data_IF_045126771420
#
_entry.id   IF_045126771420
#
_cell.length_a   1.000
_cell.length_b   1.000
_cell.length_c   1.000
_cell.angle_alpha   90.00
_cell.angle_beta   90.00
_cell.angle_gamma   90.00
#
_symmetry.space_group_name_H-M   'P 1'
#
loop_
_entity.id
_entity.type
_entity.pdbx_description
1 polymer ?
#
# COMPACT_ATOMS: atom_id res chain seq x y z
N UNK A 1 17.10 -4.64 26.52
CA UNK A 1 16.41 -6.03 25.24
C UNK A 1 17.97 -6.12 24.86
N UNK A 2 18.20 -7.35 24.22
CA UNK A 2 19.63 -7.05 23.05
C UNK A 2 19.02 -8.05 21.84
N UNK A 3 19.19 -7.84 20.53
CA UNK A 3 19.50 -8.64 19.75
C UNK A 3 20.34 -8.16 18.55
N UNK A 4 20.89 -9.38 17.62
CA UNK A 4 21.80 -8.91 16.84
C UNK A 4 20.59 -8.27 15.61
N UNK A 5 19.59 -8.66 15.33
CA UNK A 5 19.14 -7.92 13.85
C UNK A 5 16.98 -7.90 15.08
N UNK A 6 16.99 -6.52 14.95
CA UNK A 6 15.83 -6.03 14.60
C UNK A 6 14.86 -5.84 13.43
N UNK A 7 13.56 -6.54 13.65
CA UNK A 7 12.22 -6.22 12.27
C UNK A 7 11.14 -5.11 13.28
N UNK A 8 11.24 -4.53 12.45
CA UNK A 8 10.21 -3.18 13.32
C UNK A 8 8.77 -3.73 12.40
N UNK A 9 7.92 -4.12 12.29
CA UNK A 9 6.56 -4.62 11.85
C UNK A 9 6.60 -5.81 11.82
N UNK A 10 5.56 -6.58 12.17
CA UNK A 10 5.29 -7.92 11.57
C UNK A 10 3.83 -8.32 10.16
N UNK A 11 4.19 -7.39 9.30
CA UNK A 11 3.57 -7.45 7.92
C UNK A 11 4.34 -7.95 6.95
N UNK A 12 3.76 -8.18 5.96
CA UNK A 12 3.88 -8.98 4.93
C UNK A 12 5.54 -8.98 4.53
N UNK A 13 6.13 -7.63 4.81
CA UNK A 13 7.42 -7.18 4.60
C UNK A 13 8.34 -7.96 5.71
N UNK A 14 7.86 -7.73 6.99
CA UNK A 14 8.70 -8.07 8.41
C UNK A 14 8.93 -9.57 8.34
N UNK A 15 7.54 -10.51 8.12
CA UNK A 15 7.38 -11.82 8.16
C UNK A 15 8.40 -12.11 7.07
N UNK A 16 8.40 -11.62 5.80
CA UNK A 16 9.20 -11.81 4.66
C UNK A 16 10.83 -11.99 4.56
N UNK A 17 11.21 -10.67 5.54
CA UNK A 17 12.71 -10.95 5.91
C UNK A 17 13.02 -11.75 6.99
N UNK A 18 12.12 -11.93 8.69
CA UNK A 18 12.49 -12.38 9.22
C UNK A 18 12.34 -14.48 9.16
N UNK A 19 11.72 -14.79 8.29
CA UNK A 19 11.81 -15.84 7.78
C UNK A 19 12.95 -16.50 7.01
N UNK A 20 13.25 -15.14 5.80
CA UNK A 20 14.54 -16.02 5.06
C UNK A 20 16.13 -15.69 5.81
N UNK A 21 16.06 -14.47 7.27
CA UNK A 21 16.98 -15.04 7.94
C UNK A 21 16.97 -15.76 8.73
N UNK A 22 15.81 -16.71 9.38
CA UNK A 22 16.65 -17.82 9.97
C UNK A 22 16.65 -18.70 9.22
N UNK A 23 15.88 -19.02 7.82
CA UNK A 23 16.25 -19.95 7.16
C UNK A 23 17.90 -20.23 6.69
N UNK A 24 18.46 -18.67 7.09
CA UNK A 24 20.15 -18.54 7.15
C UNK A 24 20.85 -18.92 8.71
N UNK A 25 19.97 -19.17 9.19
CA UNK A 25 20.44 -19.80 11.07
C UNK A 25 20.58 -18.10 11.92
N UNK A 26 20.20 -17.46 11.30
CA UNK A 26 19.86 -16.24 12.35
C UNK A 26 18.36 -16.06 13.30
N UNK A 27 18.21 -15.67 14.37
CA UNK A 27 16.84 -15.32 15.25
C UNK A 27 16.91 -13.65 15.31
N UNK A 28 15.98 -13.25 13.98
CA UNK A 28 15.42 -11.97 14.24
C UNK A 28 14.37 -11.41 15.37
N UNK A 29 14.66 -10.12 16.35
CA UNK A 29 13.70 -10.18 17.05
C UNK A 29 12.80 -9.34 16.32
N UNK A 30 11.25 -9.80 16.25
CA UNK A 30 10.23 -8.65 15.41
C UNK A 30 9.10 -8.38 16.78
N UNK A 31 9.04 -7.01 16.20
CA UNK A 31 8.07 -6.20 16.71
C UNK A 31 7.19 -5.50 16.15
N UNK A 32 5.72 -5.45 17.09
CA UNK A 32 4.44 -4.77 15.86
C UNK A 32 3.79 -3.76 16.81
N UNK A 33 3.15 -3.22 16.40
CA UNK A 33 1.96 -2.44 17.15
C UNK A 33 0.93 -2.82 17.29
N UNK A 34 0.43 -3.71 16.28
CA UNK A 34 -0.43 -4.39 16.59
C UNK A 34 -0.81 -5.64 17.49
N UNK A 35 -1.48 -6.01 17.47
CA UNK A 35 -2.04 -7.26 18.65
C UNK A 35 -1.96 -8.76 18.13
N UNK A 36 -1.74 -8.94 16.40
CA UNK A 36 -1.49 -9.79 15.44
C UNK A 36 -1.14 -9.71 14.59
N UNK A 37 -1.06 -11.04 13.85
CA UNK A 37 -0.54 -11.34 12.48
C UNK A 37 -1.33 -10.78 11.63
N UNK A 38 -0.74 -9.73 10.67
CA UNK A 38 -1.56 -9.63 9.17
C UNK A 38 -2.43 -8.32 9.55
N UNK A 39 -2.48 -7.82 10.46
CA UNK A 39 -3.36 -6.70 11.40
C UNK A 39 -3.86 -5.59 9.77
N UNK A 40 -2.91 -4.92 9.59
CA UNK A 40 -3.22 -4.12 8.18
C UNK A 40 -4.05 -4.58 7.16
N UNK A 41 -4.10 -6.07 7.03
CA UNK A 41 -4.81 -6.46 6.10
C UNK A 41 -6.25 -6.38 6.69
N UNK A 42 -6.60 -7.25 8.04
CA UNK A 42 -7.63 -7.46 8.44
C UNK A 42 -8.37 -5.93 8.89
N UNK A 43 -7.47 -4.92 8.72
CA UNK A 43 -8.33 -3.05 8.94
C UNK A 43 -8.85 -2.54 7.49
N UNK A 44 -8.61 -3.54 6.65
CA UNK A 44 -8.93 -3.52 5.24
C UNK A 44 -10.25 -3.73 5.23
N UNK A 45 -10.78 -2.35 4.37
CA UNK A 45 -12.31 -3.32 3.74
C UNK A 45 -12.90 -4.35 2.65
N UNK A 46 -13.95 -5.25 3.15
CA UNK A 46 -14.06 -6.83 2.87
C UNK A 46 -14.09 -7.13 1.86
N UNK A 47 -14.37 -6.43 0.75
CA UNK A 47 -14.46 -6.80 -0.32
C UNK A 47 -12.93 -6.82 -1.23
N UNK A 48 -11.85 -6.42 -0.51
CA UNK A 48 -10.71 -6.00 -1.27
C UNK A 48 -9.94 -8.02 -1.48
N UNK A 49 -9.40 -7.65 -2.70
CA UNK A 49 -8.87 -8.36 -3.20
C UNK A 49 -7.25 -8.41 -3.45
N UNK A 50 -6.33 -8.95 -3.97
CA UNK A 50 -5.17 -8.83 -4.22
C UNK A 50 -5.73 -8.77 -6.17
N UNK A 51 -4.85 -7.79 -6.51
CA UNK A 51 -4.86 -6.71 -7.69
C UNK A 51 -4.10 -8.33 -8.68
N UNK A 52 -2.87 -8.69 -7.69
CA UNK A 52 -2.03 -9.63 -8.51
C UNK A 52 -2.52 -10.75 -8.29
N UNK A 53 -2.04 -11.68 -9.24
CA UNK A 53 -2.29 -13.08 -9.13
C UNK A 53 -1.40 -13.51 -8.30
N UNK A 54 -1.95 -15.13 -7.19
CA UNK A 54 -1.26 -15.76 -6.47
C UNK A 54 0.03 -16.27 -6.18
N UNK A 55 0.35 -16.63 -7.52
CA UNK A 55 1.61 -17.17 -8.03
C UNK A 55 2.37 -16.27 -7.86
N UNK A 56 2.44 -15.06 -8.28
CA UNK A 56 3.39 -13.51 -8.22
C UNK A 56 3.52 -13.10 -6.71
N UNK A 57 2.56 -13.08 -5.95
CA UNK A 57 2.13 -12.36 -4.71
C UNK A 57 2.51 -13.76 -3.71
N UNK A 58 3.73 -14.39 -3.27
CA UNK A 58 3.99 -15.46 -2.52
C UNK A 58 4.81 -14.49 -1.97
N UNK A 59 5.39 -15.03 -0.58
CA UNK A 59 6.35 -14.59 0.32
C UNK A 59 7.14 -15.99 -0.02
N UNK A 60 8.82 -15.74 0.50
CA UNK A 60 9.74 -17.02 0.15
C UNK A 60 9.96 -18.25 1.17
N UNK A 61 9.49 -18.99 0.35
CA UNK A 61 9.44 -20.24 0.96
C UNK A 61 8.29 -20.77 1.45
N UNK A 62 6.79 -20.07 0.96
CA UNK A 62 5.94 -20.75 1.68
C UNK A 62 4.89 -20.29 0.42
N UNK A 63 4.15 -20.56 -0.65
CA UNK A 63 3.46 -20.54 -2.01
C UNK A 63 1.86 -20.17 -1.35
N UNK A 64 0.90 -19.52 -2.16
CA UNK A 64 -0.50 -19.70 -1.61
C UNK A 64 -1.21 -20.90 -1.71
N UNK A 65 -2.02 -21.45 -0.61
CA UNK A 65 -2.73 -22.89 -1.08
C UNK A 65 -3.14 -22.61 -2.48
N UNK A 66 -2.80 -24.08 -3.17
CA UNK A 66 -3.17 -24.56 -4.38
C UNK A 66 -4.63 -24.33 -5.01
N UNK A 67 -5.97 -24.56 -3.60
CA UNK A 67 -7.49 -23.93 -3.40
C UNK A 67 -7.63 -22.57 -3.70
N UNK A 68 -6.40 -21.71 -3.07
CA UNK A 68 -7.23 -20.61 -3.10
C UNK A 68 -7.18 -19.77 -4.68
N UNK A 69 -8.11 -19.20 -4.94
CA UNK A 69 -8.28 -18.64 -6.16
C UNK A 69 -7.34 -17.48 -6.64
N UNK A 70 -7.17 -16.99 -7.71
CA UNK A 70 -6.37 -16.52 -8.90
C UNK A 70 -5.89 -14.83 -8.15
N UNK A 71 -6.76 -14.10 -7.54
CA UNK A 71 -7.12 -13.12 -7.06
C UNK A 71 -7.68 -13.81 -5.50
N UNK A 72 -6.78 -13.30 -4.16
CA UNK A 72 -6.90 -14.07 -3.10
C UNK A 72 -7.32 -12.79 -2.67
N UNK A 73 -9.02 -12.60 -1.68
CA UNK A 73 -9.44 -12.17 -0.99
C UNK A 73 -8.76 -11.83 0.63
N UNK A 74 -9.26 -10.69 0.79
CA UNK A 74 -8.51 -9.92 2.02
C UNK A 74 -8.37 -11.16 3.07
N UNK A 75 -9.32 -11.81 3.31
CA UNK A 75 -9.19 -12.56 4.26
C UNK A 75 -8.30 -14.13 4.11
N UNK A 76 -8.45 -14.37 2.58
CA UNK A 76 -7.10 -15.65 2.34
C UNK A 76 -5.99 -14.68 2.72
N UNK A 77 -5.50 -13.40 2.21
CA UNK A 77 -4.11 -12.85 2.75
C UNK A 77 -4.03 -13.10 3.81
N UNK A 78 -4.46 -12.58 5.15
CA UNK A 78 -4.91 -12.53 6.42
C UNK A 78 -4.53 -14.24 6.81
N UNK A 79 -5.71 -14.86 6.08
CA UNK A 79 -4.71 -16.79 6.86
C UNK A 79 -3.49 -16.99 6.60
N UNK A 80 -3.39 -16.65 4.82
CA UNK A 80 -1.72 -16.96 4.53
C UNK A 80 -1.27 -16.03 5.58
N UNK A 81 -0.84 -15.11 5.70
CA UNK A 81 0.09 -14.59 6.74
C UNK A 81 0.67 -14.96 7.74
N UNK A 82 -0.98 -15.20 8.31
CA UNK A 82 -0.66 -16.66 9.77
C UNK A 82 0.06 -17.38 9.52
N UNK A 83 -0.31 -18.63 8.53
CA UNK A 83 0.15 -19.83 8.38
C UNK A 83 1.26 -19.65 7.81
N UNK A 84 1.49 -18.35 6.55
CA UNK A 84 3.10 -17.88 7.18
C UNK A 84 4.32 -17.86 8.35
N UNK A 85 3.90 -16.75 9.07
CA UNK A 85 4.29 -16.52 10.74
C UNK A 85 4.66 -17.86 11.72
N UNK A 86 3.45 -19.11 11.09
CA UNK A 86 3.60 -20.41 11.99
C UNK A 86 4.31 -21.10 11.15
N UNK A 87 4.31 -21.38 10.31
CA UNK A 87 5.59 -22.13 9.14
C UNK A 87 6.59 -21.63 9.27
N UNK A 88 7.02 -20.68 9.39
CA UNK A 88 8.72 -20.26 9.74
C UNK A 88 8.76 -19.85 11.32
N UNK A 89 7.75 -20.39 12.10
CA UNK A 89 8.57 -20.00 13.73
C UNK A 89 8.63 -18.60 13.91
N UNK A 90 8.03 -17.55 13.35
CA UNK A 90 7.83 -16.74 13.55
C UNK A 90 6.93 -16.09 14.71
N UNK A 91 7.40 -16.00 15.75
CA UNK A 91 6.68 -15.13 17.19
C UNK A 91 6.57 -13.77 17.30
N UNK A 92 6.06 -12.65 16.89
CA UNK A 92 7.07 -11.46 17.06
C UNK A 92 5.64 -11.09 18.31
N UNK A 93 6.34 -9.86 19.34
CA UNK A 93 6.74 -9.16 19.66
C UNK A 93 5.16 -8.01 19.79
N UNK A 94 3.74 -8.47 20.18
CA UNK A 94 2.74 -7.53 19.58
C UNK A 94 2.67 -6.29 20.80
N UNK A 95 2.23 -5.21 20.33
CA UNK A 95 1.99 -4.16 21.12
C UNK A 95 3.17 -3.30 21.34
N UNK A 96 4.11 -3.54 20.84
CA UNK A 96 5.70 -3.06 20.56
C UNK A 96 5.47 -1.63 19.45
N UNK A 97 5.13 -0.71 19.56
CA UNK A 97 5.38 0.38 18.38
C UNK A 97 6.84 1.07 18.74
N UNK A 98 7.44 0.87 17.84
CA UNK A 98 8.69 1.78 17.89
C UNK A 98 8.50 3.39 17.70
N UNK A 99 8.72 4.14 18.24
CA UNK A 99 8.41 5.41 18.58
C UNK A 99 10.09 6.50 18.14
N UNK A 100 10.92 5.58 18.11
CA UNK A 100 12.15 6.49 17.82
C UNK A 100 13.86 5.38 18.11
N UNK A 101 14.80 5.98 16.55
CA UNK A 101 15.18 4.15 16.03
C UNK A 101 17.03 5.40 16.43
N UNK A 102 17.59 5.33 17.60
CA UNK A 102 19.11 6.37 17.39
C UNK A 102 20.36 5.60 17.71
N UNK A 103 21.22 5.81 17.02
CA UNK A 103 22.46 5.43 16.94
C UNK A 103 22.73 6.01 18.51
N UNK A 104 23.78 4.82 19.27
CA UNK A 104 24.13 4.77 20.38
C UNK A 104 25.49 5.12 19.98
N UNK A 105 25.93 5.64 21.18
CA UNK A 105 27.56 5.53 21.02
C UNK A 105 29.05 5.01 20.93
N UNK A 106 28.60 3.59 20.93
CA UNK A 106 29.21 2.44 20.69
C UNK A 106 28.29 1.68 19.27
N UNK A 107 28.13 2.45 18.37
CA UNK A 107 27.87 2.27 17.00
C UNK A 107 26.48 1.34 16.82
N UNK A 108 25.76 0.84 17.95
CA UNK A 108 24.74 0.05 17.76
C UNK A 108 23.23 0.61 17.68
N UNK A 109 22.16 0.19 17.03
CA UNK A 109 21.38 0.87 17.25
C UNK A 109 20.07 0.48 18.33
N UNK A 110 19.77 1.75 18.88
CA UNK A 110 18.91 1.83 20.24
C UNK A 110 17.43 2.33 19.45
N UNK A 111 16.26 1.25 19.57
CA UNK A 111 15.09 1.35 19.05
C UNK A 111 14.29 1.68 20.66
N UNK A 112 13.13 2.71 20.97
CA UNK A 112 12.63 2.97 21.97
C UNK A 112 11.11 2.53 21.48
N UNK A 113 10.24 1.81 22.38
CA UNK A 113 8.45 1.45 21.64
C UNK A 113 7.69 2.78 22.71
N UNK A 114 6.75 2.57 22.49
CA UNK A 114 5.80 3.35 23.22
C UNK A 114 5.15 2.99 24.56
N UNK A 115 5.36 1.29 24.52
CA UNK A 115 5.53 1.18 26.35
C UNK A 115 7.00 1.19 27.39
N UNK A 116 7.93 2.04 26.46
CA UNK A 116 8.99 2.51 27.41
C UNK A 116 9.99 1.15 26.58
N UNK A 117 9.69 0.24 26.16
CA UNK A 117 11.15 -1.02 25.91
C UNK A 117 12.04 -0.55 25.19
N UNK A 118 13.29 -1.15 25.69
CA UNK A 118 13.94 -0.07 24.64
C UNK A 118 14.96 -1.56 24.21
N UNK A 119 14.89 -2.09 23.05
CA UNK A 119 15.96 -2.81 22.00
C UNK A 119 16.98 -2.27 21.70
N UNK A 120 18.18 -2.94 22.26
CA UNK A 120 19.46 -3.06 21.33
C UNK A 120 19.69 -3.71 20.40
N UNK A 121 20.31 -2.92 19.12
CA UNK A 121 20.46 -4.26 17.99
C UNK A 121 21.37 -3.65 17.29
N UNK A 122 22.10 -4.50 16.53
CA UNK A 122 23.75 -4.22 15.69
C UNK A 122 22.73 -3.88 13.95
N UNK A 123 21.74 -4.38 14.02
CA UNK A 123 20.95 -4.22 12.61
C UNK A 123 19.10 -3.66 13.04
N UNK A 124 18.67 -2.72 12.11
CA UNK A 124 17.63 -2.76 12.33
C UNK A 124 16.84 -2.92 10.96
N UNK A 125 15.91 -3.93 10.35
CA UNK A 125 15.14 -3.59 9.56
C UNK A 125 13.81 -3.10 9.51
N UNK A 126 13.32 -1.91 9.02
CA UNK A 126 12.54 -1.06 9.04
C UNK A 126 11.05 -1.64 8.23
N UNK A 127 9.90 -2.32 8.33
CA UNK A 127 8.92 -2.65 7.68
C UNK A 127 7.33 -2.41 8.09
N UNK A 128 7.31 -1.55 8.36
CA UNK A 128 6.26 -0.38 9.08
C UNK A 128 5.14 0.06 8.01
N UNK A 129 5.64 -0.32 6.37
CA UNK A 129 4.61 -0.56 5.63
C UNK A 129 4.74 1.59 4.88
N UNK A 130 4.53 1.23 3.83
CA UNK A 130 4.16 2.27 2.81
C UNK A 130 2.91 3.05 3.48
N UNK A 131 1.76 2.66 3.67
CA UNK A 131 0.43 2.28 4.18
C UNK A 131 0.35 2.95 5.31
N UNK A 132 1.34 3.41 6.56
CA UNK A 132 0.90 3.38 7.84
C UNK A 132 -0.05 4.57 8.34
N UNK A 133 0.29 5.95 7.89
CA UNK A 133 -0.60 7.33 8.61
C UNK A 133 -1.31 7.58 7.39
N UNK A 134 -2.55 7.89 7.96
CA UNK A 134 -3.42 8.55 6.56
C UNK A 134 -3.27 9.55 6.45
N UNK A 135 -3.49 10.15 5.14
CA UNK A 135 -3.45 11.37 4.81
C UNK A 135 -4.71 11.84 5.06
N UNK A 136 -5.17 12.57 5.99
CA UNK A 136 -6.44 13.62 6.16
C UNK A 136 -6.15 14.79 5.11
N UNK A 137 -6.97 14.73 4.09
CA UNK A 137 -6.53 16.11 3.54
C UNK A 137 -7.83 16.99 4.40
N UNK A 138 -7.71 18.43 4.49
CA UNK A 138 -8.25 19.50 4.82
C UNK A 138 -9.23 19.60 3.76
N UNK A 139 -10.50 20.14 4.02
CA UNK A 139 -11.25 20.34 2.99
C UNK A 139 -12.27 22.06 3.45
N UNK A 140 -12.03 23.06 2.88
CA UNK A 140 -12.73 24.44 3.41
C UNK A 140 -13.94 24.38 3.62
N UNK A 141 -14.52 24.91 4.52
CA UNK A 141 -15.68 24.97 4.87
C UNK A 141 -16.21 23.32 6.04
N UNK A 142 -15.08 22.64 5.99
CA UNK A 142 -15.59 21.24 6.43
C UNK A 142 -16.46 21.37 8.02
N UNK A 143 -16.21 22.71 8.91
CA UNK A 143 -16.70 22.66 10.03
C UNK A 143 -18.24 23.36 9.62
N UNK A 144 -18.72 23.47 8.99
CA UNK A 144 -19.90 23.75 8.48
C UNK A 144 -21.36 22.55 7.61
N UNK A 145 -20.13 21.58 7.49
CA UNK A 145 -21.34 20.38 6.21
C UNK A 145 -21.71 19.44 8.23
N UNK A 146 -22.78 19.55 7.75
CA UNK A 146 -23.79 18.56 8.26
C UNK A 146 -23.64 17.17 8.48
N UNK A 147 -22.97 16.76 7.14
CA UNK A 147 -22.70 14.94 6.86
C UNK A 147 -21.58 14.74 7.82
N UNK A 148 -20.99 13.71 7.53
CA UNK A 148 -20.06 12.82 8.11
C UNK A 148 -18.83 12.83 6.92
N UNK A 149 -17.84 13.43 7.95
CA UNK A 149 -15.96 12.87 6.83
C UNK A 149 -15.37 11.90 7.58
N UNK A 150 -14.85 10.98 7.00
CA UNK A 150 -13.87 9.83 7.38
C UNK A 150 -13.40 9.15 6.69
N UNK A 151 -11.94 9.02 6.87
CA UNK A 151 -11.09 8.61 5.89
C UNK A 151 -10.75 7.17 5.26
N UNK A 152 -10.84 6.49 4.50
CA UNK A 152 -10.97 5.48 3.48
C UNK A 152 -10.45 3.96 4.57
N UNK A 153 -9.78 4.07 5.64
CA UNK A 153 -8.98 3.60 7.00
C UNK A 153 -10.52 2.93 7.68
N UNK A 154 -11.19 3.70 7.59
CA UNK A 154 -12.38 3.30 8.64
C UNK A 154 -13.63 2.80 7.94
N UNK A 155 -13.74 2.72 6.45
CA UNK A 155 -14.28 2.04 5.71
C UNK A 155 -14.15 0.76 5.79
N UNK A 156 -15.55 -0.48 6.01
CA UNK A 156 -15.30 -1.65 6.17
C UNK A 156 -16.27 -2.13 4.68
N UNK A 157 -17.31 -1.70 4.49
CA UNK A 157 -18.30 -2.26 3.33
C UNK A 157 -19.46 -0.77 3.26
N UNK A 158 -20.29 -1.20 2.76
CA UNK A 158 -21.52 -0.39 2.04
C UNK A 158 -22.50 -0.23 3.22
N UNK A 159 -23.21 -1.45 3.98
CA UNK A 159 -24.17 -1.23 4.84
C UNK A 159 -24.06 -0.40 6.02
N UNK A 160 -23.21 0.29 6.25
CA UNK A 160 -23.62 1.91 7.21
C UNK A 160 -23.98 2.84 5.77
N UNK A 161 -23.84 2.67 5.06
CA UNK A 161 -24.06 3.19 4.14
C UNK A 161 -25.71 3.97 3.34
N UNK A 162 -26.41 2.60 3.05
CA UNK A 162 -27.49 2.53 2.94
C UNK A 162 -28.46 3.80 3.29
N UNK A 163 -28.78 3.97 1.74
CA UNK A 163 -30.02 5.17 2.02
C UNK A 163 -29.37 6.48 1.90
N UNK A 164 -27.95 6.68 1.99
CA UNK A 164 -27.18 7.76 2.04
C UNK A 164 -26.36 8.80 0.71
N UNK A 165 -26.21 9.62 0.62
CA UNK A 165 -25.36 9.95 -0.70
C UNK A 165 -23.81 10.23 -0.56
N UNK A 166 -22.94 9.32 -0.68
CA UNK A 166 -21.42 9.32 -0.43
C UNK A 166 -20.53 9.75 -1.32
N UNK A 167 -19.93 10.80 -1.03
CA UNK A 167 -19.17 11.42 -1.87
C UNK A 167 -17.46 10.81 -1.28
N UNK A 168 -16.77 9.99 -2.75
CA UNK A 168 -15.58 9.26 -2.35
C UNK A 168 -15.30 10.23 -3.04
N UNK A 169 -13.90 10.73 -2.22
CA UNK A 169 -12.83 12.00 -2.72
C UNK A 169 -11.54 11.10 -3.01
N UNK A 170 -10.95 11.16 -4.26
CA UNK A 170 -9.60 10.41 -4.95
C UNK A 170 -9.79 9.23 -5.58
N UNK A 171 -9.44 9.21 -6.62
CA UNK A 171 -9.56 7.41 -7.64
C UNK A 171 -8.39 7.29 -7.55
N UNK A 172 -8.04 6.56 -6.61
CA UNK A 172 -7.07 5.30 -6.56
C UNK A 172 -7.26 3.88 -6.58
N UNK A 173 -6.86 2.95 -6.40
CA UNK A 173 -7.34 1.79 -6.31
C UNK A 173 -8.75 1.52 -5.37
N UNK A 174 -8.29 2.46 -3.92
CA UNK A 174 -9.19 2.31 -2.46
C UNK A 174 -10.02 2.98 -3.05
N UNK A 175 -10.33 4.76 -3.68
CA UNK A 175 -11.35 5.22 -3.94
C UNK A 175 -12.15 4.34 -4.89
N UNK A 176 -11.89 4.09 -5.67
CA UNK A 176 -12.45 2.93 -6.95
C UNK A 176 -13.40 2.22 -6.55
N UNK A 177 -12.80 1.23 -5.65
CA UNK A 177 -13.45 -0.15 -5.00
C UNK A 177 -14.69 0.16 -4.00
N UNK A 178 -13.77 1.50 -3.01
CA UNK A 178 -14.93 1.64 -2.48
C UNK A 178 -16.37 2.41 -3.11
N UNK A 179 -16.17 2.54 -4.37
CA UNK A 179 -17.05 3.54 -5.02
C UNK A 179 -17.98 2.27 -5.74
N UNK A 180 -17.26 1.34 -6.07
CA UNK A 180 -17.81 0.35 -6.57
C UNK A 180 -18.59 0.00 -5.46
N UNK A 181 -18.19 -0.71 -4.33
CA UNK A 181 -18.68 -1.45 -3.39
C UNK A 181 -20.15 -0.74 -3.15
N UNK A 182 -19.88 1.05 -2.65
CA UNK A 182 -21.17 1.86 -2.58
C UNK A 182 -22.42 1.10 -3.80
N UNK A 183 -21.94 1.79 -4.96
CA UNK A 183 -22.80 1.27 -6.17
C UNK A 183 -23.42 -0.21 -6.29
N UNK A 184 -22.48 -1.16 -6.04
CA UNK A 184 -23.19 -2.63 -5.85
C UNK A 184 -23.78 -2.62 -5.01
N UNK A 185 -24.55 -2.14 -4.04
CA UNK A 185 -24.94 -2.06 -2.95
C UNK A 185 -26.19 -1.18 -2.88
N UNK A 186 -26.25 -0.49 -3.99
CA UNK A 186 -27.37 0.30 -4.14
C UNK A 186 -27.20 1.91 -3.63
N UNK A 187 -26.20 2.17 -2.48
CA UNK A 187 -25.83 3.60 -2.03
C UNK A 187 -25.80 4.48 -3.56
N UNK A 188 -26.33 5.86 -3.47
CA UNK A 188 -26.20 7.03 -4.26
C UNK A 188 -24.61 7.51 -4.10
N UNK A 189 -23.61 7.41 -5.30
CA UNK A 189 -22.21 7.58 -4.52
C UNK A 189 -21.85 8.23 -5.92
N UNK A 190 -20.67 9.37 -5.57
CA UNK A 190 -20.25 10.01 -6.77
C UNK A 190 -18.77 10.20 -6.56
N UNK A 191 -17.78 10.36 -7.12
CA UNK A 191 -16.66 10.25 -7.06
C UNK A 191 -16.08 11.88 -7.24
N UNK A 192 -15.03 12.69 -6.41
CA UNK A 192 -14.27 13.36 -6.57
C UNK A 192 -13.00 13.47 -7.42
N UNK A 193 -12.63 13.94 -8.67
CA UNK A 193 -11.42 13.23 -9.40
C UNK A 193 -10.80 14.80 -9.62
N UNK A 194 -9.64 15.12 -8.51
CA UNK A 194 -8.71 16.19 -8.95
C UNK A 194 -7.75 16.24 -10.72
N UNK A 195 -7.59 15.13 -10.33
CA UNK A 195 -5.75 14.94 -11.41
C UNK A 195 -6.44 14.03 -12.63
N UNK A 196 -5.33 14.29 -13.32
CA UNK A 196 -5.52 13.21 -14.33
C UNK A 196 -5.19 11.64 -13.97
N UNK A 197 -5.60 10.69 -14.36
CA UNK A 197 -5.78 8.93 -13.91
C UNK A 197 -5.07 8.23 -15.02
N UNK A 198 -4.26 7.27 -14.74
CA UNK A 198 -4.16 5.90 -15.44
C UNK A 198 -5.04 4.84 -15.16
N UNK A 199 -6.02 3.76 -15.69
CA UNK A 199 -7.00 3.32 -15.69
C UNK A 199 -6.40 2.04 -16.69
N UNK A 200 -6.23 0.74 -15.88
CA UNK A 200 -6.13 -0.50 -16.72
C UNK A 200 -7.07 -1.52 -15.76
N UNK A 201 -7.47 -2.72 -16.82
CA UNK A 201 -8.08 -3.28 -16.60
C UNK A 201 -7.40 -4.20 -15.90
N UNK A 202 -8.10 -5.16 -14.66
CA UNK A 202 -7.47 -6.27 -14.25
C UNK A 202 -6.70 -7.34 -14.95
N UNK A 203 -7.91 -7.79 -16.15
CA UNK A 203 -7.38 -9.05 -16.94
C UNK A 203 -7.92 -8.22 -18.57
N UNK A 204 -7.41 -8.22 -19.35
CA UNK A 204 -7.34 -8.53 -20.91
C UNK A 204 -7.07 -9.88 -21.41
N UNK A 205 -8.37 -10.15 -22.36
CA UNK A 205 -8.70 -11.47 -22.77
C UNK A 205 -8.15 -12.48 -21.87
N UNK A 206 -8.71 -12.14 -20.46
CA UNK A 206 -8.49 -13.72 -19.68
C UNK A 206 -6.61 -13.14 -18.86
N UNK A 207 -6.10 -12.62 -19.90
CA UNK A 207 -4.56 -12.59 -19.35
C UNK A 207 -4.08 -11.28 -17.91
N UNK A 208 -3.91 -11.89 -16.76
CA UNK A 208 -3.69 -10.43 -15.96
C UNK A 208 -3.15 -9.31 -16.78
N UNK A 209 -3.11 -8.24 -16.18
CA UNK A 209 -2.58 -7.01 -16.61
C UNK A 209 -0.97 -7.05 -15.78
N UNK A 210 -0.93 -7.43 -14.60
CA UNK A 210 0.49 -7.69 -13.66
C UNK A 210 1.45 -8.56 -14.94
N UNK A 211 0.92 -9.54 -15.17
CA UNK A 211 1.94 -10.40 -16.32
C UNK A 211 2.42 -9.35 -17.36
N UNK A 212 1.61 -9.09 -18.03
CA UNK A 212 2.02 -8.05 -19.17
C UNK A 212 2.61 -7.03 -18.90
N UNK A 213 2.64 -6.38 -17.31
CA UNK A 213 3.11 -5.33 -17.04
C UNK A 213 4.76 -5.78 -16.99
N UNK A 214 5.08 -7.04 -16.04
CA UNK A 214 6.04 -7.40 -15.85
C UNK A 214 6.95 -7.52 -17.34
N UNK A 215 6.47 -8.10 -18.64
CA UNK A 215 6.61 -8.75 -19.37
C UNK A 215 7.27 -6.81 -20.27
N UNK A 216 6.16 -5.49 -20.42
CA UNK A 216 6.96 -4.75 -21.04
C UNK A 216 7.62 -4.35 -19.85
N UNK A 217 7.97 -4.16 -18.76
CA UNK A 217 8.80 -3.55 -17.65
C UNK A 217 10.64 -4.30 -18.15
N UNK A 218 10.44 -5.14 -18.88
CA UNK A 218 11.53 -5.74 -19.16
C UNK A 218 12.21 -5.18 -20.76
N UNK A 219 11.33 -4.29 -21.40
CA UNK A 219 11.59 -3.73 -22.86
C UNK A 219 12.61 -2.81 -22.40
N UNK A 220 12.67 -1.85 -23.30
CA UNK A 220 13.64 -0.45 -23.52
C UNK A 220 12.62 0.31 -23.14
N UNK A 221 12.51 1.70 -22.08
CA UNK A 221 11.74 2.08 -21.42
C UNK A 221 10.90 2.66 -22.51
N UNK A 222 10.91 3.44 -23.49
CA UNK A 222 10.50 4.02 -24.37
C UNK A 222 9.55 3.25 -25.34
N UNK A 223 9.81 1.43 -25.66
CA UNK A 223 9.18 0.95 -26.27
C UNK A 223 8.15 -0.04 -25.27
N UNK A 224 8.17 0.02 -23.77
CA UNK A 224 7.49 -0.75 -23.19
C UNK A 224 6.26 0.35 -22.49
N UNK A 225 6.73 1.82 -22.49
CA UNK A 225 5.71 2.87 -22.19
C UNK A 225 4.89 3.43 -23.59
N UNK A 226 5.49 3.20 -24.78
CA UNK A 226 4.56 3.01 -26.02
C UNK A 226 3.38 2.07 -26.01
N UNK A 227 3.78 0.65 -25.90
CA UNK A 227 2.89 -0.27 -25.81
C UNK A 227 2.14 -0.57 -24.54
N UNK A 228 2.68 0.19 -23.45
CA UNK A 228 1.56 -0.04 -22.24
C UNK A 228 0.47 1.35 -22.41
N UNK A 229 1.11 2.22 -22.96
CA UNK A 229 0.15 3.34 -23.62
C UNK A 229 -1.09 2.82 -24.41
N UNK A 230 -0.69 2.42 -25.66
CA UNK A 230 -1.35 1.21 -26.90
C UNK A 230 -2.07 0.59 -25.80
N UNK A 231 -1.64 -0.27 -25.04
CA UNK A 231 -2.60 -1.36 -24.42
C UNK A 231 -3.84 -0.85 -23.17
N UNK A 232 -3.52 0.31 -22.92
CA UNK A 232 -4.78 0.95 -22.07
C UNK A 232 -5.46 1.68 -22.98
N UNK A 233 -5.49 2.66 -23.91
CA UNK A 233 -6.18 3.24 -24.82
C UNK A 233 -6.98 2.27 -25.68
N UNK A 234 -6.95 0.95 -26.28
CA UNK A 234 -7.67 -0.07 -26.76
C UNK A 234 -8.28 -0.40 -25.42
N UNK A 235 -8.08 -1.09 -24.51
CA UNK A 235 -8.59 -1.59 -22.94
C UNK A 235 -9.70 -0.49 -22.92
N UNK A 236 -9.46 0.33 -22.82
CA UNK A 236 -10.47 1.41 -21.59
C UNK A 236 -10.92 2.25 -22.19
N UNK A 237 -10.27 2.63 -23.58
CA UNK A 237 -11.14 3.55 -24.70
C UNK A 237 -11.41 4.96 -23.66
N UNK A 238 -12.07 6.16 -24.48
CA UNK A 238 -12.12 7.66 -23.90
C UNK A 238 -12.91 7.85 -22.85
N UNK A 239 -11.99 7.82 -21.56
CA UNK A 239 -12.48 8.18 -20.32
C UNK A 239 -13.14 9.76 -20.26
N UNK A 240 -12.20 10.56 -20.85
CA UNK A 240 -12.69 11.83 -20.85
C UNK A 240 -14.25 12.39 -20.87
N UNK A 241 -14.82 11.82 -22.09
CA UNK A 241 -16.32 11.70 -21.54
C UNK A 241 -17.58 11.40 -20.59
N UNK A 242 -16.35 10.94 -20.02
CA UNK A 242 -17.05 10.51 -18.27
C UNK A 242 -16.39 11.73 -17.25
N UNK A 243 -16.06 12.88 -17.96
CA UNK A 243 -15.52 13.37 -16.27
C UNK A 243 -14.11 12.87 -15.90
N UNK A 244 -13.39 11.89 -16.56
CA UNK A 244 -12.00 11.37 -16.07
C UNK A 244 -10.96 12.28 -17.29
N UNK A 245 -10.29 12.62 -16.41
CA UNK A 245 -9.17 13.22 -17.54
C UNK A 245 -8.17 11.97 -17.56
N UNK A 246 -7.50 11.26 -18.92
CA UNK A 246 -6.20 10.55 -18.81
C UNK A 246 -5.08 10.95 -18.68
N UNK A 247 -4.11 10.19 -18.29
CA UNK A 247 -2.75 10.61 -17.64
C UNK A 247 -2.12 11.01 -19.05
N UNK A 248 -1.42 11.64 -18.77
CA UNK A 248 -0.30 11.64 -20.06
C UNK A 248 0.51 10.97 -20.05
N UNK A 249 1.14 10.30 -18.99
CA UNK A 249 1.79 9.99 -18.92
C UNK A 249 1.45 8.24 -19.15
N UNK A 250 2.51 7.25 -19.53
CA UNK A 250 2.28 5.79 -19.98
C UNK A 250 2.08 5.12 -18.02
N UNK A 251 1.05 4.05 -18.15
CA UNK A 251 0.89 3.40 -16.71
C UNK A 251 2.29 3.05 -16.30
N UNK A 252 3.10 2.25 -17.00
CA UNK A 252 4.90 2.23 -16.29
C UNK A 252 5.66 3.30 -16.01
N UNK A 253 5.29 4.55 -16.93
CA UNK A 253 6.03 5.53 -16.88
C UNK A 253 5.60 5.82 -15.28
N UNK A 254 4.51 5.93 -14.81
CA UNK A 254 4.10 6.62 -13.69
C UNK A 254 4.28 5.91 -13.02
N UNK A 255 4.01 4.61 -12.97
CA UNK A 255 4.76 4.01 -11.69
C UNK A 255 6.18 3.95 -11.35
N UNK A 256 6.97 3.47 -12.69
CA UNK A 256 8.50 4.08 -12.46
C UNK A 256 8.56 5.56 -12.12
N UNK A 257 8.46 6.38 -12.21
CA UNK A 257 8.85 7.89 -12.18
C UNK A 257 8.43 8.20 -11.00
N UNK A 258 6.52 8.10 -10.84
CA UNK A 258 6.29 8.64 -9.19
C UNK A 258 6.24 7.38 -8.18
N UNK A 259 6.25 5.90 -8.72
CA UNK A 259 5.61 4.54 -7.72
C UNK A 259 4.16 4.85 -7.62
N UNK A 260 2.89 5.88 -8.46
CA UNK A 260 1.78 5.60 -8.27
C UNK A 260 1.52 4.91 -9.35
N UNK A 261 1.03 3.32 -8.98
CA UNK A 261 0.11 2.50 -9.00
C UNK A 261 -1.04 3.49 -9.93
N UNK A 262 -0.98 2.67 -11.65
CA UNK A 262 -2.56 3.23 -11.68
C UNK A 262 -3.66 2.09 -11.45
N UNK A 263 -5.01 2.72 -11.47
CA UNK A 263 -5.94 2.45 -11.31
C UNK A 263 -6.34 1.06 -11.75
N UNK A 264 -6.29 -0.36 -11.02
CA UNK A 264 -6.60 -1.34 -11.46
C UNK A 264 -8.36 -1.77 -11.52
N UNK A 265 -8.99 -1.19 -12.48
CA UNK A 265 -10.59 -1.63 -12.72
C UNK A 265 -10.93 -2.88 -12.27
N UNK A 266 -12.15 -3.04 -11.73
CA UNK A 266 -12.18 -4.24 -11.68
C UNK A 266 -13.93 -4.17 -11.55
N UNK A 267 -14.58 -3.06 -12.14
CA UNK A 267 -16.16 -3.05 -12.22
C UNK A 267 -16.17 -1.29 -12.69
N UNK A 268 -15.63 -0.54 -11.99
CA UNK A 268 -16.08 0.68 -11.81
C UNK A 268 -16.15 1.67 -12.64
N UNK A 269 -15.03 1.58 -13.70
CA UNK A 269 -15.30 2.00 -14.89
C UNK A 269 -16.86 1.57 -15.56
N UNK A 270 -16.98 0.70 -15.77
CA UNK A 270 -18.26 0.15 -16.13
C UNK A 270 -19.51 0.50 -15.33
N UNK A 271 -19.45 1.26 -14.19
CA UNK A 271 -20.42 2.05 -13.38
C UNK A 271 -20.30 3.22 -13.57
N UNK A 272 -19.28 3.86 -14.10
CA UNK A 272 -19.27 5.02 -14.35
C UNK A 272 -20.07 5.18 -15.14
N UNK A 273 -19.51 4.65 -16.46
CA UNK A 273 -19.92 4.62 -18.28
C UNK A 273 -21.47 4.32 -17.85
N UNK A 274 -22.35 3.58 -16.90
CA UNK A 274 -23.54 3.37 -16.67
C UNK A 274 -24.53 4.91 -16.19
N UNK A 275 -23.48 5.85 -15.78
CA UNK A 275 -24.16 6.55 -14.78
C UNK A 275 -24.59 6.07 -13.32
N UNK A 276 -23.99 5.25 -12.84
CA UNK A 276 -24.54 4.72 -11.67
C UNK A 276 -23.56 5.16 -10.66
N UNK A 277 -22.14 5.54 -11.02
CA UNK A 277 -21.34 6.69 -10.43
C UNK A 277 -21.27 8.11 -11.03
N UNK A 278 -21.57 8.57 -10.39
CA UNK A 278 -20.96 10.13 -10.94
C UNK A 278 -19.88 10.80 -10.93
N UNK A 279 -19.58 11.42 -11.57
CA UNK A 279 -17.48 11.88 -11.13
C UNK A 279 -17.77 13.41 -11.56
N UNK A 280 -16.94 14.21 -10.47
CA UNK A 280 -16.86 15.39 -10.44
C UNK A 280 -15.43 15.95 -10.36
N UNK A 281 -15.14 16.57 -10.34
CA UNK A 281 -13.45 17.06 -10.38
C UNK A 281 -13.11 17.68 -8.88
N UNK A 282 -12.12 18.53 -8.63
CA UNK A 282 -12.13 18.84 -7.28
C UNK A 282 -12.83 19.61 -6.79
N UNK A 283 -12.59 19.08 -5.22
CA UNK A 283 -13.54 20.09 -4.08
C UNK A 283 -13.16 21.34 -4.02
N UNK A 284 -14.40 22.50 -4.25
CA UNK A 284 -14.24 24.20 -3.86
C UNK A 284 -13.88 23.84 -2.72
N UNK A 285 -15.24 23.77 -1.98
CA UNK A 285 -15.57 23.70 -0.61
C UNK A 285 -16.81 22.99 -0.06
N UNK A 286 -16.78 22.43 1.39
CA UNK A 286 -17.82 22.08 1.90
C UNK A 286 -19.29 23.08 2.03
N UNK A 287 -20.13 22.56 2.31
CA UNK A 287 -21.53 23.48 2.75
C UNK A 287 -22.69 22.74 3.68
N UNK A 288 -23.60 23.95 4.45
CA UNK A 288 -24.22 22.75 5.09
C UNK A 288 -24.74 21.44 4.28
N UNK A 289 -25.18 21.40 3.36
CA UNK A 289 -26.40 20.38 2.59
C UNK A 289 -25.33 19.77 1.51
N UNK A 290 -24.12 19.59 1.50
CA UNK A 290 -23.58 19.28 -0.22
C UNK A 290 -21.93 19.64 -0.24
N UNK A 291 -21.38 19.60 -1.28
CA UNK A 291 -20.51 20.04 -1.54
C UNK A 291 -20.59 20.66 -3.13
N UNK A 292 -19.51 21.81 -3.20
CA UNK A 292 -19.23 22.77 -4.35
C UNK A 292 -18.33 21.73 -4.62
N UNK A 293 -18.00 22.18 -6.19
CA UNK A 293 -16.56 21.58 -6.89
C UNK A 293 -15.88 23.04 -7.71
N UNK A 294 -14.97 22.89 -8.44
CA UNK A 294 -14.64 23.98 -8.99
C UNK A 294 -14.98 24.42 -10.30
N UNK A 295 -15.74 23.20 -11.01
CA UNK A 295 -16.28 24.03 -11.73
C UNK A 295 -17.80 24.57 -11.32
N UNK A 296 -18.32 24.63 -10.12
CA UNK A 296 -19.32 25.39 -9.80
C UNK A 296 -20.71 24.08 -9.46
N UNK A 297 -20.43 23.03 -10.07
CA UNK A 297 -21.22 22.23 -9.65
C UNK A 297 -21.30 21.81 -8.03
N UNK A 298 -22.46 21.75 -7.94
CA UNK A 298 -23.43 20.90 -6.35
C UNK A 298 -23.85 19.93 -6.40
N UNK A 299 -23.61 18.77 -5.14
CA UNK A 299 -23.83 17.74 -5.20
C UNK A 299 -24.24 17.33 -3.78
N UNK A 300 -24.71 17.17 -3.97
CA UNK A 300 -25.37 16.77 -1.83
C UNK A 300 -25.32 15.65 -1.43
N UNK A 301 -24.24 15.26 -0.56
CA UNK A 301 -23.44 14.57 -0.07
C UNK A 301 -23.83 14.81 1.73
N UNK A 302 -24.07 13.18 2.35
CA UNK A 302 -24.48 12.88 3.28
C UNK A 302 -23.50 12.34 4.32
N UNK A 303 -22.19 11.85 3.89
CA UNK A 303 -21.40 11.05 3.49
C UNK A 303 -19.74 11.60 3.08
N UNK A 304 -18.83 11.86 2.92
CA UNK A 304 -17.57 11.99 2.56
C UNK A 304 -16.49 10.68 2.90
N UNK A 305 -15.85 10.36 2.11
CA UNK A 305 -15.03 9.45 2.32
C UNK A 305 -13.83 9.94 1.83
N UNK A 306 -12.82 9.83 2.05
CA UNK A 306 -11.30 10.78 1.91
C UNK A 306 -10.76 9.16 1.31
N UNK A 307 -10.55 8.65 0.21
CA UNK A 307 -9.60 8.02 -0.14
C UNK A 307 -8.42 8.72 -0.93
N UNK A 308 -7.64 9.82 -0.23
CA UNK A 308 -6.89 10.41 0.04
C UNK A 308 -5.49 9.90 -0.35
N UNK A 309 -5.25 8.59 0.55
CA UNK A 309 -4.14 7.59 1.21
C UNK A 309 -3.12 8.06 1.56
N UNK A 310 -1.66 7.41 2.22
CA UNK A 310 -1.74 7.42 3.38
C UNK A 310 0.05 7.64 2.88
N UNK A 311 1.04 7.93 4.44
CA UNK A 311 2.32 8.23 4.12
C UNK A 311 2.99 7.26 5.10
N UNK A 312 4.29 6.78 4.50
CA UNK A 312 5.12 6.01 5.58
C UNK A 312 5.53 6.53 6.92
N UNK A 313 5.63 7.45 6.97
CA UNK A 313 5.88 8.62 7.94
C UNK A 313 7.29 7.84 8.50
N UNK A 314 8.28 7.73 7.44
CA UNK A 314 9.61 6.98 8.09
C UNK A 314 10.49 7.96 8.98
N UNK A 315 10.39 9.42 8.78
CA UNK A 315 11.18 10.74 9.19
C UNK A 315 11.00 10.23 10.66
N UNK A 316 9.70 10.08 11.40
CA UNK A 316 9.38 9.83 12.61
C UNK A 316 9.90 9.24 13.77
N UNK A 317 10.24 8.16 13.45
CA UNK A 317 11.09 7.06 13.68
C UNK A 317 12.60 7.31 13.74
N UNK A 318 13.15 8.74 12.74
CA UNK A 318 14.72 8.48 13.02
C UNK A 318 14.95 10.38 13.67
N UNK A 319 14.28 10.53 14.64
CA UNK A 319 14.84 12.12 15.32
C UNK A 319 15.98 12.75 15.00
N UNK A 320 17.27 11.92 14.98
CA UNK A 320 18.59 12.47 14.65
C UNK A 320 18.72 12.51 13.81
N UNK A 321 18.27 11.69 12.30
CA UNK A 321 18.93 11.23 11.19
C UNK A 321 18.22 11.11 10.17
N UNK A 322 18.16 12.73 8.83
CA UNK A 322 17.56 12.45 7.97
C UNK A 322 17.82 11.38 6.81
N UNK A 323 16.78 10.50 6.78
CA UNK A 323 16.30 9.48 5.64
C UNK A 323 16.06 9.97 5.10
N UNK A 324 16.46 9.56 3.46
CA UNK A 324 16.51 9.49 2.37
C UNK A 324 15.42 9.53 1.69
N UNK A 325 14.13 9.85 1.34
CA UNK A 325 13.06 9.81 0.51
C UNK A 325 12.38 10.45 -0.27
N UNK A 326 11.86 9.54 -1.32
CA UNK A 326 11.51 10.22 -2.38
C UNK A 326 10.70 10.74 -2.39
N UNK A 327 9.80 12.30 -3.55
CA UNK A 327 9.09 12.64 -3.40
C UNK A 327 7.23 12.04 -2.69
N UNK A 328 7.33 10.93 -2.65
CA UNK A 328 6.04 10.36 -1.89
C UNK A 328 6.52 10.00 -0.27
N UNK A 329 7.68 10.54 0.05
CA UNK A 329 8.22 10.35 1.27
C UNK A 329 8.31 8.67 1.61
N UNK A 330 8.80 8.18 0.67
CA UNK A 330 8.99 6.56 0.90
C UNK A 330 10.48 6.48 0.84
N UNK A 331 11.33 5.71 1.66
CA UNK A 331 12.52 5.57 1.58
C UNK A 331 13.05 5.03 0.04
N UNK A 332 14.31 5.89 -0.36
CA UNK A 332 14.47 5.79 -1.80
C UNK A 332 15.83 4.39 -2.36
N UNK A 333 16.38 4.02 -0.93
CA UNK A 333 17.14 3.24 -0.90
C UNK A 333 16.70 1.81 -0.23
N UNK A 334 17.27 0.39 -0.29
CA UNK A 334 17.22 -0.46 0.06
C UNK A 334 18.12 -0.59 1.30
N UNK A 335 18.95 -0.19 1.55
CA UNK A 335 19.74 -0.29 2.60
C UNK A 335 20.37 1.45 3.05
N UNK A 336 20.50 1.60 4.22
CA UNK A 336 21.03 3.08 4.89
C UNK A 336 22.70 2.97 4.21
N UNK A 337 23.46 4.03 4.37
CA UNK A 337 24.96 4.18 4.36
C UNK A 337 25.29 5.59 5.27
N UNK A 338 26.46 5.31 5.43
CA UNK A 338 26.65 6.43 6.63
C UNK A 338 25.89 6.57 8.15
N UNK A 339 25.25 7.45 8.32
CA UNK A 339 24.67 7.29 9.93
C UNK A 339 24.03 6.37 9.76
N UNK A 340 23.34 5.37 8.53
CA UNK A 340 22.14 4.94 8.32
C UNK A 340 22.99 3.52 8.39
N UNK A 341 24.14 3.25 8.72
CA UNK A 341 24.90 1.73 8.42
C UNK A 341 23.74 1.35 9.22
N UNK A 342 23.68 -0.37 8.69
CA UNK A 342 22.90 -1.41 9.62
C UNK A 342 21.42 -1.22 9.51
N UNK A 343 20.57 0.17 8.78
CA UNK A 343 19.33 0.45 8.41
C UNK A 343 18.88 -0.60 6.94
N UNK A 344 18.03 -1.20 7.09
CA UNK A 344 17.12 -1.87 5.92
C UNK A 344 15.92 -1.14 5.77
N UNK A 345 15.10 -0.68 4.52
CA UNK A 345 14.07 -0.69 4.40
C UNK A 345 13.55 -1.40 3.63
N UNK A 346 12.45 -2.37 3.79
CA UNK A 346 11.86 -3.10 2.65
C UNK A 346 10.37 -3.09 2.77
N UNK A 347 9.61 -3.25 1.59
CA UNK A 347 8.07 -2.67 1.63
C UNK A 347 8.01 -1.80 1.54
N UNK A 348 9.25 -0.78 0.67
CA UNK A 348 8.50 0.83 0.38
C UNK A 348 8.66 0.87 -0.85
N UNK A 349 9.15 0.33 -2.58
CA UNK A 349 9.73 0.04 -3.30
C UNK A 349 8.39 0.27 -4.28
N UNK A 350 7.39 1.06 -4.50
CA UNK A 350 6.24 0.81 -4.87
C UNK A 350 6.60 1.05 -6.92
N UNK A 351 7.45 1.25 -7.20
CA UNK A 351 8.33 1.47 -8.62
C UNK A 351 8.12 0.58 -9.87
N UNK A 352 8.55 -0.59 -9.00
CA UNK A 352 8.47 -1.77 -9.88
C UNK A 352 6.82 -2.59 -10.30
N UNK A 353 7.38 -2.98 -11.42
CA UNK A 353 5.79 -3.65 -11.88
C UNK A 353 5.71 -5.40 -11.32
N UNK A 354 4.67 -5.55 -11.03
CA UNK A 354 4.12 -6.60 -10.48
C UNK A 354 3.75 -6.87 -9.10
N UNK A 355 3.53 -5.73 -8.69
CA UNK A 355 2.97 -5.26 -7.13
C UNK A 355 3.47 -5.49 -6.11
N UNK A 356 3.80 -4.85 -5.38
CA UNK A 356 4.34 -4.86 -3.95
C UNK A 356 4.49 -6.13 -2.86
N UNK A 357 3.78 -7.41 -2.50
CA UNK A 357 4.22 -8.25 -2.50
C UNK A 357 5.00 -9.02 -3.22
N UNK A 358 5.49 -8.56 -4.59
CA UNK A 358 6.64 -9.56 -5.47
C UNK A 358 8.13 -8.86 -5.02
N UNK A 359 7.90 -7.60 -4.93
CA UNK A 359 8.70 -6.58 -5.23
C UNK A 359 9.55 -7.03 -3.32
N UNK A 360 7.94 -7.10 -2.02
CA UNK A 360 8.99 -7.40 -0.71
C UNK A 360 9.83 -8.78 -0.89
N UNK A 361 9.17 -9.98 -1.48
CA UNK A 361 9.55 -11.24 -1.58
C UNK A 361 11.35 -10.64 -2.03
N UNK A 362 11.47 -10.54 -3.45
CA UNK A 362 12.71 -10.16 -3.70
C UNK A 362 13.73 -9.01 -3.00
N UNK A 363 13.16 -8.09 -2.25
CA UNK A 363 13.49 -7.52 -1.39
C UNK A 363 14.29 -8.30 -0.22
N UNK A 364 12.97 -9.01 0.64
CA UNK A 364 13.61 -9.75 1.41
C UNK A 364 14.43 -10.90 1.80
N UNK A 365 14.76 -11.31 0.42
CA UNK A 365 15.95 -12.17 0.18
C UNK A 365 17.27 -11.03 -0.12
N UNK A 366 17.69 -10.08 -0.86
CA UNK A 366 18.38 -9.45 -0.86
C UNK A 366 19.34 -9.23 0.57
N UNK A 367 17.86 -8.21 1.17
CA UNK A 367 18.71 -7.70 2.28
C UNK A 367 19.37 -8.75 3.20
N UNK A 368 18.16 -10.26 3.56
CA UNK A 368 18.76 -11.28 4.23
C UNK A 368 20.18 -11.95 4.17
N UNK A 369 20.65 -11.76 2.22
CA UNK A 369 21.53 -11.73 1.96
C UNK A 369 22.86 -10.84 2.66
N UNK A 370 22.90 -9.72 2.45
CA UNK A 370 23.28 -8.70 2.78
C UNK A 370 23.34 -8.61 4.56
N UNK A 371 22.72 -8.97 5.18
CA UNK A 371 22.57 -9.10 6.32
C UNK A 371 23.56 -10.08 7.33
N UNK A 372 23.33 -11.65 6.48
CA UNK A 372 24.34 -12.58 6.72
C UNK A 372 25.68 -13.15 6.21
N UNK A 373 25.78 -11.60 5.20
CA UNK A 373 27.40 -11.36 5.01
C UNK A 373 28.14 -10.49 5.76
N UNK A 374 27.07 -9.25 6.43
CA UNK A 374 27.45 -8.74 7.33
C UNK A 374 27.94 -9.28 8.83
N UNK A 375 26.70 -9.82 9.19
CA UNK A 375 26.49 -10.95 10.71
C UNK A 375 26.82 -12.53 10.34
N UNK A 376 27.62 -13.16 10.34
CA UNK A 376 27.87 -14.58 9.90
C UNK A 376 27.26 -15.19 11.41
N UNK A 377 26.24 -15.90 11.05
CA UNK A 377 25.49 -16.90 11.24
C UNK A 377 26.46 -17.56 12.67
N UNK A 378 25.74 -17.59 13.62
CA UNK A 378 26.48 -18.40 15.13
C UNK A 378 26.38 -19.42 14.49
N UNK A 379 25.43 -20.58 14.20
CA UNK A 379 25.88 -21.71 13.47
C UNK A 379 27.36 -22.33 12.64
N UNK A 380 27.82 -21.16 12.12
CA UNK A 380 28.68 -21.42 11.89
C UNK A 380 30.77 -21.10 12.74
N UNK A 381 30.23 -20.95 13.85
CA UNK A 381 31.36 -20.86 14.57
C UNK A 381 31.19 -22.46 15.61
#
# INVERSE_FOLDING_TARGET
MDTDILVVGAGPAGLAVAATLQAKGHRPLVIDKASQVGASWRDHYERLHLHTVKSLSALPGLPFPAAAPRYVPRQGVVDYLVAYAAHAGIEPCFGEQATAIVRADDGAWRTTTRSGRVVRSRTVVVTTGANNVPVAARIDGEEAFAGTIAHSRDYRNAAPFAGHRVLVVGFGNTGAEIALDLAEHGVAVALSVRSPVNIVLRDVLGRPTQKTSILLGRLPNALGDALARLFRDLSVGDIARWGLEPSPLSPLRQLREHGKTPVIDVGTLARIKSGEIAVYPAIRRLNGDGVEFVDGRIWNADRVVLATGYRAAIDSLFPDIDVPVDGGGLPSTLAGTGDLDGVYFVGFDTRQPGGLLRTIAHQAVAVAERIDAALPSPAAA
#
